data_IF_596151021744
#
_entry.id   IF_596151021744
#
_cell.length_a   1.000
_cell.length_b   1.000
_cell.length_c   1.000
_cell.angle_alpha   90.00
_cell.angle_beta   90.00
_cell.angle_gamma   90.00
#
_symmetry.space_group_name_H-M   'P 1'
#
loop_
_entity.id
_entity.type
_entity.pdbx_description
1 polymer ?
#
# COMPACT_ATOMS: atom_id res chain seq x y z
N UNK A 1 3.51 -2.85 8.11
CA UNK A 1 4.56 -2.28 8.44
C UNK A 1 4.76 -3.06 9.60
N UNK A 2 6.35 -3.40 9.71
CA UNK A 2 6.72 -4.30 10.73
C UNK A 2 7.29 -2.75 12.11
N UNK A 3 6.92 -3.25 13.18
CA UNK A 3 7.46 -1.99 14.21
C UNK A 3 8.13 -3.12 15.25
N UNK A 4 9.07 -2.18 15.79
CA UNK A 4 10.03 -3.16 16.59
C UNK A 4 10.37 -2.40 17.98
N UNK A 5 10.37 -2.64 19.33
CA UNK A 5 10.17 -2.15 20.79
C UNK A 5 11.78 -1.93 20.14
N UNK A 6 12.53 -0.73 20.18
CA UNK A 6 13.87 -0.61 20.50
C UNK A 6 14.05 0.04 21.54
N UNK A 7 12.88 0.73 22.69
CA UNK A 7 13.90 0.79 23.45
C UNK A 7 14.26 -0.57 24.62
N UNK A 8 14.96 -0.35 25.38
CA UNK A 8 15.96 -1.25 26.67
C UNK A 8 14.83 -2.02 27.72
N UNK A 9 13.54 -1.74 27.52
CA UNK A 9 12.64 -2.13 28.68
C UNK A 9 11.14 -2.26 27.46
N UNK A 10 9.83 -3.06 28.22
CA UNK A 10 9.08 -3.30 28.10
C UNK A 10 8.03 -2.27 27.64
N UNK A 11 7.53 -1.87 26.40
CA UNK A 11 6.34 -1.24 26.39
C UNK A 11 5.08 -1.32 26.40
N UNK A 12 3.79 -1.20 26.66
CA UNK A 12 2.66 -1.15 27.21
C UNK A 12 1.45 0.22 26.29
N UNK A 13 0.17 -0.38 26.04
CA UNK A 13 -0.59 0.75 25.36
C UNK A 13 -0.24 1.45 24.10
N UNK A 14 0.74 0.51 23.12
CA UNK A 14 0.93 1.27 22.32
C UNK A 14 0.44 1.30 20.93
N UNK A 15 0.18 2.31 20.90
CA UNK A 15 -1.03 2.65 19.41
C UNK A 15 0.51 3.37 18.65
N UNK A 16 -0.06 3.41 17.43
CA UNK A 16 0.85 4.01 16.13
C UNK A 16 -0.42 4.59 14.84
N UNK A 17 0.13 5.51 15.15
CA UNK A 17 -1.49 6.65 13.97
C UNK A 17 -0.40 7.05 12.74
N UNK A 18 -0.54 6.49 11.63
CA UNK A 18 -0.60 6.97 10.33
C UNK A 18 -1.04 8.19 10.22
N UNK A 19 -0.15 9.04 9.31
CA UNK A 19 -0.27 10.18 8.38
C UNK A 19 0.08 10.60 7.24
N UNK A 20 -0.75 10.66 6.08
CA UNK A 20 -0.63 11.16 4.61
C UNK A 20 -1.04 12.17 4.38
N UNK A 21 -0.44 13.14 3.49
CA UNK A 21 -1.12 14.13 3.15
C UNK A 21 -1.04 14.02 1.41
N UNK A 22 -1.59 15.08 0.57
CA UNK A 22 -1.78 14.99 -1.06
C UNK A 22 -0.14 14.67 -1.60
N UNK A 23 -0.40 13.95 -2.65
CA UNK A 23 -1.15 13.16 -3.26
C UNK A 23 -1.21 11.58 -2.82
N UNK A 24 -0.90 11.51 -1.21
CA UNK A 24 -1.02 10.18 -0.44
C UNK A 24 -2.44 10.49 0.83
N UNK A 25 -3.14 9.58 0.97
CA UNK A 25 -4.68 9.48 1.56
C UNK A 25 -4.52 8.59 2.52
N UNK A 26 -4.91 8.59 3.88
CA UNK A 26 -4.99 7.31 4.60
C UNK A 26 -6.44 6.77 4.52
N UNK A 27 -6.72 5.39 4.82
CA UNK A 27 -7.79 4.84 4.94
C UNK A 27 -8.79 5.28 6.11
N UNK A 28 -9.31 4.14 5.85
CA UNK A 28 -10.68 3.97 7.59
C UNK A 28 -9.89 3.52 8.74
N UNK A 29 -8.55 2.62 8.29
CA UNK A 29 -7.66 2.24 9.20
C UNK A 29 -6.28 2.91 9.03
N UNK A 30 -6.50 3.93 10.05
CA UNK A 30 -5.18 4.91 10.10
C UNK A 30 -4.46 4.59 11.38
N UNK A 31 -5.17 3.58 12.24
CA UNK A 31 -4.84 3.50 13.79
C UNK A 31 -4.24 1.89 13.59
N UNK A 32 -3.19 1.60 14.38
CA UNK A 32 -2.74 0.66 14.99
C UNK A 32 -2.72 0.22 16.38
N UNK A 33 -3.18 -0.73 16.91
CA UNK A 33 -3.10 -1.08 18.24
C UNK A 33 -2.55 -2.63 18.88
N UNK A 34 -1.21 -2.31 19.45
CA UNK A 34 -0.66 -3.77 20.20
C UNK A 34 -0.44 -3.33 22.11
N UNK A 35 -1.22 -4.27 22.43
CA UNK A 35 -0.74 -3.98 24.09
C UNK A 35 0.11 -4.19 25.00
N UNK A 36 0.76 -4.82 24.42
CA UNK A 36 2.47 -4.59 24.64
C UNK A 36 3.68 -5.21 23.68
N UNK A 37 4.54 -4.75 23.84
CA UNK A 37 5.89 -5.71 23.44
C UNK A 37 7.07 -5.32 23.93
N UNK A 38 7.73 -6.43 24.40
CA UNK A 38 9.38 -6.80 24.87
C UNK A 38 10.14 -5.63 24.83
N UNK A 39 11.21 -5.70 24.88
CA UNK A 39 12.27 -5.27 24.50
C UNK A 39 13.21 -5.97 23.38
N UNK A 40 13.07 -4.67 22.26
CA UNK A 40 13.31 -5.87 21.37
C UNK A 40 12.74 -6.76 20.40
N UNK A 41 11.32 -6.90 21.05
CA UNK A 41 10.35 -7.38 20.07
C UNK A 41 9.87 -6.82 19.12
N UNK A 42 9.10 -7.46 18.08
CA UNK A 42 8.47 -7.13 16.71
C UNK A 42 7.35 -7.20 16.52
N UNK A 43 6.48 -6.72 15.65
CA UNK A 43 5.11 -7.19 15.67
C UNK A 43 5.17 -6.42 14.15
N UNK A 44 3.55 -6.39 13.41
CA UNK A 44 3.17 -6.03 12.10
C UNK A 44 2.12 -5.54 12.42
N UNK A 45 2.11 -4.31 12.18
CA UNK A 45 0.74 -3.39 11.82
C UNK A 45 0.27 -3.52 10.67
N UNK A 46 -1.18 -2.97 10.51
CA UNK A 46 -1.91 -2.92 9.14
C UNK A 46 -2.35 -1.33 9.19
N UNK A 47 -2.06 -0.46 8.04
CA UNK A 47 -2.67 0.31 7.76
C UNK A 47 -2.89 0.82 6.38
N UNK A 48 -4.33 1.39 6.37
CA UNK A 48 -4.53 2.00 4.77
C UNK A 48 -4.09 2.87 4.08
N UNK A 49 -3.25 2.72 3.16
CA UNK A 49 -2.98 3.81 2.64
C UNK A 49 -3.32 4.12 1.09
N UNK A 50 -3.64 5.24 0.13
CA UNK A 50 -3.89 5.24 -1.06
C UNK A 50 -3.32 6.58 -1.68
N UNK A 51 -3.61 6.30 -3.21
CA UNK A 51 -3.24 7.83 -3.67
C UNK A 51 -3.93 8.69 -4.25
N UNK A 52 -4.22 9.50 -4.45
CA UNK A 52 -5.12 10.84 -4.76
C UNK A 52 -5.04 10.81 -6.16
N UNK A 53 -5.80 11.51 -7.09
CA UNK A 53 -5.31 12.19 -8.25
C UNK A 53 -4.44 12.59 -8.88
N UNK A 54 -4.15 13.28 -7.99
CA UNK A 54 -2.56 14.59 -7.94
C UNK A 54 -1.55 13.63 -7.65
N UNK A 55 -1.23 12.09 -7.63
CA UNK A 55 -0.53 11.40 -7.40
C UNK A 55 0.69 11.14 -8.78
N UNK A 56 1.99 11.81 -8.63
CA UNK A 56 2.66 11.55 -10.25
C UNK A 56 3.63 10.27 -10.31
N UNK A 57 3.45 9.53 -10.74
CA UNK A 57 4.21 8.03 -11.68
C UNK A 57 5.21 8.15 -11.22
N UNK A 58 6.15 7.14 -10.35
CA UNK A 58 7.45 7.56 -10.43
C UNK A 58 7.72 8.34 -9.37
N UNK A 59 7.33 9.48 -8.81
CA UNK A 59 7.58 9.60 -7.28
C UNK A 59 7.18 9.03 -6.04
N UNK A 60 8.16 9.81 -5.65
CA UNK A 60 8.62 9.09 -3.72
C UNK A 60 7.57 10.49 -2.87
N UNK A 61 6.92 9.76 -2.18
CA UNK A 61 5.97 10.92 -1.15
C UNK A 61 6.39 10.53 0.41
N UNK A 62 6.70 11.14 1.53
CA UNK A 62 6.81 10.69 2.75
C UNK A 62 5.22 10.70 3.46
N UNK A 63 4.70 9.62 4.18
CA UNK A 63 4.31 9.54 5.02
C UNK A 63 4.87 9.58 6.71
N UNK A 64 4.18 10.04 7.82
CA UNK A 64 4.68 10.16 8.90
C UNK A 64 3.82 9.02 10.00
N UNK A 65 4.54 8.56 10.81
CA UNK A 65 4.07 7.28 12.00
C UNK A 65 4.28 7.86 13.56
N UNK A 66 3.68 8.27 13.94
CA UNK A 66 4.09 8.43 14.97
C UNK A 66 3.40 7.35 16.54
N UNK A 67 3.90 7.21 17.41
CA UNK A 67 3.43 6.20 18.21
C UNK A 67 3.66 6.60 19.82
N UNK A 68 2.36 6.42 20.26
CA UNK A 68 2.12 6.71 21.91
C UNK A 68 2.11 4.91 22.47
N UNK A 69 3.11 5.20 23.36
CA UNK A 69 2.79 4.12 24.53
C UNK A 69 3.12 4.25 26.04
N UNK A 70 2.71 3.44 27.10
CA UNK A 70 3.17 3.84 28.31
C UNK A 70 4.43 2.71 28.38
N UNK A 71 5.26 3.87 29.56
CA UNK A 71 6.18 3.38 29.76
C UNK A 71 6.39 2.46 30.73
N UNK A 72 7.44 1.28 31.83
CA UNK A 72 7.44 0.71 32.85
C UNK A 72 6.99 1.92 34.03
N UNK A 73 7.10 2.96 34.12
CA UNK A 73 6.64 3.27 35.18
C UNK A 73 4.94 4.01 35.15
N UNK A 74 4.68 3.19 33.87
CA UNK A 74 3.22 3.92 34.04
C UNK A 74 2.94 5.13 32.88
N UNK A 75 3.95 5.92 32.69
CA UNK A 75 3.30 7.40 32.08
C UNK A 75 3.56 7.31 30.40
N UNK A 76 2.46 8.08 29.90
CA UNK A 76 2.20 8.18 28.06
C UNK A 76 3.49 8.70 27.69
N UNK A 77 4.23 8.03 26.85
CA UNK A 77 5.11 8.66 25.91
C UNK A 77 4.71 8.90 24.69
N UNK A 78 4.88 9.89 24.21
CA UNK A 78 4.90 10.07 22.62
C UNK A 78 6.51 9.83 21.92
N UNK A 79 6.48 8.95 20.88
CA UNK A 79 8.08 8.96 20.42
C UNK A 79 8.11 9.85 19.49
N UNK A 80 9.32 10.65 18.47
CA UNK A 80 9.76 10.92 17.86
C UNK A 80 8.70 10.50 16.17
N UNK A 81 8.38 11.65 15.37
CA UNK A 81 7.77 11.34 14.08
C UNK A 81 8.40 10.46 13.15
N UNK A 82 8.33 9.29 12.49
CA UNK A 82 9.06 8.82 11.84
C UNK A 82 8.47 9.18 9.85
N UNK A 83 9.14 9.15 9.61
CA UNK A 83 9.24 9.42 8.32
C UNK A 83 9.46 8.33 7.18
N UNK A 84 8.61 7.75 6.21
CA UNK A 84 8.62 6.56 5.52
C UNK A 84 8.35 6.89 4.32
N UNK A 85 9.62 6.99 3.45
CA UNK A 85 8.97 7.44 1.68
C UNK A 85 8.34 5.83 1.19
N UNK A 86 7.12 6.35 0.19
CA UNK A 86 6.57 5.79 -0.12
C UNK A 86 6.43 6.01 -1.78
N UNK A 87 6.59 4.83 -2.74
CA UNK A 87 7.07 4.82 -4.50
C UNK A 87 5.74 4.92 -4.64
N UNK A 88 5.47 5.95 -5.37
CA UNK A 88 4.23 5.23 -6.48
C UNK A 88 4.22 5.16 -7.82
N UNK A 89 3.96 4.41 -7.94
CA UNK A 89 3.73 3.11 -9.43
C UNK A 89 2.83 3.32 -10.19
N UNK A 90 2.81 3.75 -11.41
CA UNK A 90 2.02 4.06 -12.68
C UNK A 90 1.12 2.75 -12.14
N UNK A 91 -0.41 2.39 -12.34
CA UNK A 91 -1.37 1.50 -12.59
C UNK A 91 -1.14 0.95 -13.72
N UNK A 92 -1.00 0.09 -13.87
CA UNK A 92 -1.15 -1.05 -14.34
C UNK A 92 -2.30 -1.13 -14.97
N UNK A 93 -3.19 -0.33 -15.85
CA UNK A 93 -4.31 -0.34 -16.29
C UNK A 93 -5.23 -1.93 -16.89
N UNK A 94 -5.67 -2.79 -16.90
CA UNK A 94 -5.85 -3.81 -17.64
C UNK A 94 -6.76 -3.57 -18.52
N UNK A 95 -6.35 -3.04 -19.61
CA UNK A 95 -7.16 -2.79 -21.01
C UNK A 95 -6.89 -4.11 -21.84
N UNK A 96 -7.59 -4.49 -22.27
CA UNK A 96 -7.87 -5.81 -22.86
C UNK A 96 -6.92 -5.98 -24.02
N UNK A 97 -6.00 -6.58 -24.19
CA UNK A 97 -4.68 -6.35 -25.46
C UNK A 97 -5.69 -6.32 -26.62
N UNK A 98 -5.52 -5.13 -27.04
CA UNK A 98 -5.91 -4.48 -28.30
C UNK A 98 -5.43 -5.41 -29.17
N UNK A 99 -4.22 -5.45 -29.37
CA UNK A 99 -3.39 -6.75 -30.84
C UNK A 99 -3.86 -8.17 -30.87
N UNK A 100 -4.25 -9.09 -29.48
CA UNK A 100 -4.87 -9.63 -29.60
C UNK A 100 -5.96 -10.23 -29.96
N UNK A 101 -7.35 -9.10 -30.08
CA UNK A 101 -8.55 -8.75 -30.47
C UNK A 101 -8.63 -8.66 -31.36
N UNK A 102 -7.50 -7.61 -32.22
CA UNK A 102 -7.58 -7.64 -33.78
C UNK A 102 -7.19 -8.69 -34.54
N UNK A 103 -5.77 -9.95 -33.95
CA UNK A 103 -5.03 -10.83 -34.62
C UNK A 103 -6.75 -11.60 -34.79
N UNK A 104 -7.55 -11.91 -33.69
CA UNK A 104 -8.65 -13.65 -33.50
C UNK A 104 -9.22 -12.64 -34.58
N UNK A 105 -9.89 -11.05 -34.39
CA UNK A 105 -10.71 -10.64 -35.73
C UNK A 105 -9.98 -11.31 -37.06
N UNK A 106 -9.12 -11.16 -37.43
CA UNK A 106 -8.43 -11.18 -39.29
C UNK A 106 -8.55 -13.12 -38.96
N UNK A 107 -7.96 -13.68 -38.23
CA UNK A 107 -8.23 -15.20 -38.34
C UNK A 107 -9.35 -15.66 -38.07
N UNK A 108 -10.45 -15.19 -37.79
CA UNK A 108 -12.26 -15.49 -37.96
C UNK A 108 -12.60 -14.93 -39.43
N UNK A 109 -11.79 -13.88 -40.13
CA UNK A 109 -12.60 -13.20 -40.71
C UNK A 109 -12.11 -13.99 -42.13
N UNK A 110 -10.88 -14.20 -42.02
CA UNK A 110 -9.91 -15.01 -43.09
C UNK A 110 -10.59 -16.29 -43.09
N UNK A 111 -10.30 -16.95 -42.13
CA UNK A 111 -11.05 -18.83 -42.09
C UNK A 111 -12.52 -18.54 -42.62
N UNK A 112 -13.57 -17.49 -42.45
CA UNK A 112 -14.72 -17.81 -42.85
C UNK A 112 -14.37 -17.31 -44.40
N UNK A 113 -13.94 -16.58 -44.93
CA UNK A 113 -13.87 -16.22 -46.12
C UNK A 113 -13.07 -17.48 -47.14
N UNK A 114 -11.90 -17.94 -46.62
CA UNK A 114 -11.72 -19.17 -46.78
C UNK A 114 -13.01 -20.53 -47.46
N UNK A 115 -13.46 -20.66 -45.97
CA UNK A 115 -14.70 -21.44 -45.68
C UNK A 115 -16.08 -20.87 -47.39
N UNK A 116 -16.44 -19.60 -47.00
CA UNK A 116 -16.84 -19.60 -47.87
C UNK A 116 -17.16 -19.36 -49.12
N UNK A 117 -15.36 -19.01 -49.75
CA UNK A 117 -15.31 -19.55 -51.41
C UNK A 117 -14.75 -20.97 -51.31
N UNK A 118 -15.02 -22.22 -50.60
CA UNK A 118 -14.71 -23.34 -50.82
C UNK A 118 -16.39 -24.00 -51.06
N UNK A 119 -17.58 -22.94 -50.70
CA UNK A 119 -18.94 -23.50 -50.92
C UNK A 119 -19.40 -23.53 -51.89
N UNK A 120 -18.87 -22.31 -52.84
CA UNK A 120 -19.43 -21.33 -54.14
C UNK A 120 -18.40 -22.84 -55.20
#
# INVERSE_FOLDING_TARGET
MTVTNNLGEPASDLEARLFANDPLETGDTDTGYVQSLGAGESTTMMFELSTTGSATPGSTYPISLDFRYDDVDGDSQLSDTYRVPIEVTASEGGGLPLPIIFLAVLVVGTGGLIVYRRRQ
#
